data_IF_825736888950
#
_entry.id   IF_825736888950
#
_cell.length_a   1.000
_cell.length_b   1.000
_cell.length_c   1.000
_cell.angle_alpha   90.00
_cell.angle_beta   90.00
_cell.angle_gamma   90.00
#
_symmetry.space_group_name_H-M   'P 1'
#
loop_
_entity.id
_entity.type
_entity.pdbx_description
1 polymer ?
#
# COMPACT_ATOMS: atom_id res chain seq x y z
N UNK A 1 36.45 68.84 10.02
CA UNK A 1 36.73 67.55 8.40
C UNK A 1 36.48 66.24 8.62
N UNK A 2 35.29 65.42 8.22
CA UNK A 2 34.81 65.94 7.05
C UNK A 2 33.17 64.80 7.21
N UNK A 3 32.50 65.74 6.80
CA UNK A 3 31.15 65.54 6.93
C UNK A 3 30.85 64.35 5.76
N UNK A 4 29.84 63.31 6.26
CA UNK A 4 29.41 62.04 5.28
C UNK A 4 28.16 61.88 6.03
N UNK A 5 27.32 61.88 5.16
CA UNK A 5 25.71 62.68 5.53
C UNK A 5 25.23 61.51 4.27
N UNK A 6 24.69 60.30 4.89
CA UNK A 6 23.83 59.40 3.85
C UNK A 6 22.88 58.93 4.63
N UNK A 7 21.74 59.42 4.89
CA UNK A 7 20.63 58.78 4.16
C UNK A 7 20.25 57.48 3.69
N UNK A 8 18.71 57.38 5.02
CA UNK A 8 17.69 56.24 4.35
C UNK A 8 17.66 55.40 3.81
N UNK A 9 17.65 54.12 3.65
CA UNK A 9 16.34 53.28 2.90
C UNK A 9 16.22 52.09 4.02
N UNK A 10 15.24 52.41 5.26
CA UNK A 10 14.66 51.24 5.36
C UNK A 10 13.43 50.47 4.09
N UNK A 11 14.39 48.67 4.35
CA UNK A 11 13.57 48.33 3.40
C UNK A 11 13.38 46.93 4.21
N UNK A 12 11.86 46.81 5.03
CA UNK A 12 10.79 45.80 4.94
C UNK A 12 10.79 44.81 4.24
N UNK A 13 10.96 43.68 3.71
CA UNK A 13 10.67 42.50 2.86
C UNK A 13 10.76 41.43 4.23
N UNK A 14 9.24 41.51 4.49
CA UNK A 14 8.44 40.42 5.06
C UNK A 14 8.60 39.50 3.63
N UNK A 15 9.76 38.47 3.27
CA UNK A 15 10.26 37.53 2.50
C UNK A 15 9.33 36.34 3.04
N UNK A 16 8.02 36.08 2.67
CA UNK A 16 7.10 34.90 2.66
C UNK A 16 7.72 33.84 1.54
N UNK A 17 8.90 33.47 2.31
CA UNK A 17 8.91 31.78 1.52
C UNK A 17 7.54 31.39 0.89
N UNK A 18 7.26 30.48 -0.25
CA UNK A 18 6.39 29.81 -0.53
C UNK A 18 6.59 28.54 0.44
N UNK A 19 6.10 28.69 1.94
CA UNK A 19 6.10 27.62 3.06
C UNK A 19 5.19 26.71 1.39
N UNK A 20 5.51 25.79 0.56
CA UNK A 20 4.98 24.00 0.63
C UNK A 20 4.17 23.61 1.93
N UNK A 21 2.79 24.23 1.69
CA UNK A 21 1.81 23.58 2.62
C UNK A 21 2.67 22.12 2.29
N UNK A 22 3.30 21.03 2.81
CA UNK A 22 3.04 19.61 2.81
C UNK A 22 2.28 19.38 3.68
N UNK A 23 0.67 19.73 3.24
CA UNK A 23 -0.26 18.75 3.56
C UNK A 23 0.39 17.31 3.75
N UNK A 24 0.60 16.91 4.62
CA UNK A 24 0.84 15.63 5.47
C UNK A 24 -0.18 15.07 5.35
N UNK A 25 -0.86 14.68 3.69
CA UNK A 25 -1.97 13.50 4.09
C UNK A 25 -1.77 12.46 4.78
N UNK A 26 -2.32 11.97 5.58
CA UNK A 26 -1.93 10.47 6.56
C UNK A 26 -2.32 9.88 5.85
N UNK A 27 -1.92 9.21 5.40
CA UNK A 27 -1.92 7.64 4.82
C UNK A 27 -3.01 6.85 5.68
N UNK A 28 -4.05 6.45 4.69
CA UNK A 28 -5.00 5.98 5.34
C UNK A 28 -4.61 4.27 6.03
N UNK A 29 -3.59 3.60 5.25
CA UNK A 29 -2.80 2.96 5.66
C UNK A 29 -1.06 3.10 5.89
N UNK A 30 -0.75 2.45 6.82
CA UNK A 30 1.11 2.24 6.85
C UNK A 30 1.74 1.84 5.84
N UNK A 31 2.72 2.47 5.16
CA UNK A 31 3.64 1.55 4.04
C UNK A 31 4.32 0.75 4.89
N UNK A 32 4.32 -0.28 3.65
CA UNK A 32 5.05 -1.48 4.60
C UNK A 32 4.51 -2.89 4.05
N UNK A 33 5.32 -3.68 4.63
CA UNK A 33 4.84 -5.14 3.92
C UNK A 33 4.88 -6.10 5.12
N UNK A 34 3.23 -6.30 5.06
CA UNK A 34 2.52 -7.08 5.90
C UNK A 34 2.55 -8.42 5.40
N UNK A 35 2.96 -9.60 5.80
CA UNK A 35 2.98 -10.86 6.41
C UNK A 35 2.02 -11.55 6.62
N UNK A 36 0.64 -12.22 6.19
CA UNK A 36 -0.35 -12.78 6.76
C UNK A 36 -0.20 -14.29 6.37
N UNK A 37 -1.17 -15.27 7.12
CA UNK A 37 -1.07 -16.90 6.80
C UNK A 37 -2.67 -17.07 5.96
N UNK A 38 -2.87 -17.92 4.91
CA UNK A 38 -4.10 -17.69 4.16
C UNK A 38 -4.11 -19.53 4.51
N UNK A 39 -5.72 -19.77 4.82
CA UNK A 39 -5.69 -21.60 4.41
C UNK A 39 -6.68 -21.80 2.97
N UNK A 40 -5.92 -22.38 2.37
CA UNK A 40 -6.20 -23.19 1.01
C UNK A 40 -6.87 -24.05 0.97
N UNK A 41 -7.16 -24.15 -0.40
CA UNK A 41 -7.29 -25.68 -0.31
C UNK A 41 -6.40 -27.05 -0.46
N UNK A 42 -5.13 -27.12 -0.69
CA UNK A 42 -3.95 -27.24 -0.43
C UNK A 42 -3.57 -27.34 0.76
N UNK A 43 -3.54 -26.34 1.93
CA UNK A 43 -3.56 -26.44 3.01
C UNK A 43 -2.92 -24.72 3.32
N UNK A 44 -2.23 -24.67 4.28
CA UNK A 44 -1.82 -23.42 4.77
C UNK A 44 -0.58 -22.77 3.79
N UNK A 45 -0.49 -21.11 3.67
CA UNK A 45 0.20 -21.10 3.01
C UNK A 45 0.47 -19.41 3.31
N UNK A 46 1.68 -18.43 3.25
CA UNK A 46 1.99 -17.34 3.58
C UNK A 46 1.52 -16.11 2.96
N UNK A 47 1.15 -14.76 2.70
CA UNK A 47 0.63 -13.97 1.66
C UNK A 47 1.75 -12.47 2.61
N UNK A 48 2.94 -12.48 1.64
CA UNK A 48 3.21 -11.36 2.03
C UNK A 48 2.25 -9.58 1.07
N UNK A 49 2.03 -9.00 1.29
CA UNK A 49 1.09 -7.62 0.90
C UNK A 49 2.04 -6.53 0.98
N UNK A 50 2.30 -5.51 -0.01
CA UNK A 50 3.28 -4.38 0.36
C UNK A 50 2.47 -3.30 0.05
N UNK A 51 2.16 -2.24 0.73
CA UNK A 51 1.62 -0.90 1.08
C UNK A 51 2.67 -0.38 0.78
N UNK A 52 2.45 1.21 -0.57
CA UNK A 52 3.32 2.38 -0.37
C UNK A 52 1.71 3.13 -0.78
N UNK A 53 1.63 4.50 -0.08
CA UNK A 53 1.00 5.56 -0.74
C UNK A 53 -0.46 5.60 -0.93
N UNK A 54 -0.94 4.42 0.48
CA UNK A 54 -2.14 3.79 0.02
C UNK A 54 -2.57 2.98 -0.99
N UNK A 55 -1.65 2.05 -1.52
CA UNK A 55 -2.00 1.46 -2.62
C UNK A 55 -1.10 -0.20 -2.41
N UNK A 56 -1.62 -0.86 -2.68
CA UNK A 56 -0.98 -2.47 -2.90
C UNK A 56 0.18 -2.17 -4.07
N UNK A 57 1.49 -2.12 -3.35
CA UNK A 57 2.32 -2.39 -4.52
C UNK A 57 2.54 -3.71 -5.21
N UNK A 58 2.80 -4.63 -4.43
CA UNK A 58 2.76 -6.31 -4.59
C UNK A 58 2.33 -6.85 -3.60
N UNK A 59 1.97 -8.35 -3.95
CA UNK A 59 1.15 -9.32 -3.40
C UNK A 59 2.12 -10.49 -3.79
N UNK A 60 3.20 -10.99 -2.65
CA UNK A 60 3.70 -12.26 -2.96
C UNK A 60 3.51 -13.69 -2.44
N UNK A 61 3.24 -14.87 -2.69
CA UNK A 61 2.61 -16.36 -2.00
C UNK A 61 4.49 -16.69 -1.80
N UNK A 62 4.68 -17.46 -0.58
CA UNK A 62 5.81 -17.45 -0.66
C UNK A 62 5.93 -19.15 -1.05
N UNK A 63 5.03 -19.78 -0.41
CA UNK A 63 5.06 -21.37 -0.65
C UNK A 63 3.86 -22.11 -0.47
N UNK A 64 3.25 -22.55 -1.31
CA UNK A 64 1.91 -23.02 -0.95
C UNK A 64 1.79 -24.49 -1.74
N UNK A 65 0.63 -25.80 -1.28
CA UNK A 65 0.21 -26.61 -1.92
C UNK A 65 -1.04 -26.70 -2.65
N UNK A 66 -1.66 -25.47 -3.41
CA UNK A 66 -2.53 -26.01 -4.07
C UNK A 66 -1.87 -26.59 -5.30
N UNK A 67 -3.40 -27.20 -5.69
CA UNK A 67 -2.96 -27.70 -6.75
C UNK A 67 -2.61 -26.37 -8.23
N UNK A 68 -1.44 -27.28 -8.97
CA UNK A 68 -0.77 -26.03 -9.45
C UNK A 68 -1.71 -25.21 -10.99
N UNK A 69 -2.33 -26.08 -11.70
CA UNK A 69 -3.25 -26.26 -12.57
C UNK A 69 -4.28 -25.20 -12.36
N UNK A 70 -4.80 -25.17 -11.21
CA UNK A 70 -6.45 -24.71 -10.73
C UNK A 70 -6.12 -23.59 -9.27
N UNK A 71 -5.67 -23.86 -8.47
CA UNK A 71 -5.64 -23.34 -7.70
C UNK A 71 -4.18 -22.01 -7.58
N UNK A 72 -3.31 -22.85 -8.19
CA UNK A 72 -2.47 -22.44 -8.85
C UNK A 72 -2.26 -20.93 -9.41
N UNK A 73 -2.75 -21.39 -10.18
CA UNK A 73 -2.73 -20.44 -11.53
C UNK A 73 -4.61 -19.25 -10.72
N UNK A 74 -5.38 -19.81 -10.14
CA UNK A 74 -6.01 -18.85 -9.86
C UNK A 74 -5.47 -17.73 -8.95
N UNK A 75 -4.60 -18.68 -8.09
CA UNK A 75 -3.85 -17.32 -6.48
C UNK A 75 -3.29 -15.86 -7.40
N UNK A 76 -2.46 -16.75 -9.02
CA UNK A 76 -2.04 -15.36 -10.19
C UNK A 76 -2.75 -14.72 -10.55
N UNK A 77 -3.72 -14.70 -10.78
CA UNK A 77 -4.73 -14.31 -11.70
C UNK A 77 -5.53 -13.10 -10.66
N UNK A 78 -5.63 -13.17 -9.53
CA UNK A 78 -6.44 -12.19 -8.58
C UNK A 78 -5.18 -11.99 -8.07
N UNK A 79 -3.90 -12.43 -8.15
CA UNK A 79 -2.96 -11.36 -7.42
C UNK A 79 -2.83 -10.78 -8.50
N UNK A 80 -3.06 -10.36 -9.76
CA UNK A 80 -2.53 -9.86 -10.91
C UNK A 80 -4.00 -9.01 -10.90
N UNK A 81 -5.24 -9.22 -10.72
CA UNK A 81 -6.47 -8.27 -10.80
C UNK A 81 -6.24 -7.64 -9.11
N UNK A 82 -5.87 -7.57 -8.38
CA UNK A 82 -5.91 -7.00 -7.16
C UNK A 82 -5.13 -5.53 -6.78
N UNK A 83 -3.96 -6.37 -7.88
CA UNK A 83 -2.99 -5.22 -7.91
C UNK A 83 -3.55 -3.98 -8.96
N UNK A 84 -3.88 -4.72 -10.18
CA UNK A 84 -4.55 -3.69 -11.01
C UNK A 84 -6.14 -2.59 -10.51
N UNK A 85 -6.71 -3.44 -9.33
CA UNK A 85 -7.75 -2.38 -9.36
C UNK A 85 -7.73 -1.62 -7.84
N UNK A 86 -6.26 -1.93 -7.24
CA UNK A 86 -5.93 -1.59 -6.37
C UNK A 86 -6.77 -1.87 -4.87
N UNK A 87 -7.11 -3.20 -4.59
CA UNK A 87 -8.53 -3.68 -4.29
C UNK A 87 -8.26 -5.03 -3.86
N UNK A 88 -8.38 -5.68 -2.53
CA UNK A 88 -8.81 -7.27 -2.52
C UNK A 88 -9.87 -7.99 -2.85
N UNK A 89 -10.94 -6.59 -3.03
CA UNK A 89 -12.41 -7.41 -3.53
C UNK A 89 -12.37 -7.57 -5.22
N UNK A 90 -11.74 -8.65 -5.63
CA UNK A 90 -11.79 -9.29 -6.65
C UNK A 90 -13.01 -10.70 -7.18
N UNK A 91 -13.09 -10.94 -8.04
CA UNK A 91 -13.87 -11.79 -8.23
C UNK A 91 -12.83 -13.46 -8.07
N UNK A 92 -13.31 -14.29 -7.28
CA UNK A 92 -13.26 -15.46 -7.35
C UNK A 92 -13.09 -16.81 -8.42
N UNK A 93 -12.33 -17.64 -8.38
CA UNK A 93 -11.85 -18.06 -9.68
C UNK A 93 -13.02 -19.60 -9.69
N UNK A 94 -13.91 -19.53 -10.33
CA UNK A 94 -15.01 -20.85 -10.75
C UNK A 94 -13.99 -22.17 -10.56
N UNK A 95 -13.91 -23.16 -9.63
CA UNK A 95 -13.09 -24.48 -9.14
C UNK A 95 -11.63 -24.37 -8.17
N UNK A 96 -11.60 -22.93 -7.73
CA UNK A 96 -10.28 -22.30 -7.21
C UNK A 96 -11.39 -21.93 -6.02
N UNK A 97 -12.25 -21.85 -5.35
CA UNK A 97 -13.22 -21.12 -4.42
C UNK A 97 -12.33 -20.92 -3.10
N UNK A 98 -12.15 -22.20 -2.27
CA UNK A 98 -11.75 -22.62 -1.23
C UNK A 98 -9.89 -21.53 -1.04
N UNK A 99 -9.47 -21.85 -2.25
CA UNK A 99 -8.04 -20.86 -2.38
C UNK A 99 -8.14 -19.81 -2.53
N UNK A 100 -9.60 -19.16 -3.93
CA UNK A 100 -9.30 -17.64 -4.07
C UNK A 100 -9.80 -16.86 -2.57
N UNK A 101 -10.86 -17.85 -1.92
CA UNK A 101 -11.27 -16.83 -0.52
C UNK A 101 -10.65 -16.94 0.52
N UNK A 102 -9.19 -17.78 0.77
CA UNK A 102 -8.37 -17.75 1.52
C UNK A 102 -7.19 -16.68 1.15
N UNK A 103 -6.96 -16.05 -0.29
CA UNK A 103 -5.93 -15.13 -0.35
C UNK A 103 -6.30 -14.13 -0.20
N UNK A 104 -7.63 -13.66 -0.26
CA UNK A 104 -8.95 -12.51 -0.26
C UNK A 104 -8.98 -12.13 1.10
N UNK A 105 -9.21 -13.24 2.13
CA UNK A 105 -8.94 -13.23 3.43
C UNK A 105 -6.97 -12.63 3.88
N UNK A 106 -6.84 -13.06 3.59
CA UNK A 106 -5.13 -12.71 3.63
C UNK A 106 -4.54 -11.60 3.29
N UNK A 107 -4.92 -11.06 2.44
CA UNK A 107 -4.81 -9.66 2.01
C UNK A 107 -5.89 -8.29 2.60
N UNK A 108 -7.45 -9.13 2.87
CA UNK A 108 -7.98 -7.99 3.86
C UNK A 108 -6.97 -8.13 5.64
N UNK A 109 -6.87 -9.29 6.30
CA UNK A 109 -5.59 -9.36 7.01
C UNK A 109 -4.55 -8.39 7.07
N UNK A 110 -3.54 -8.26 5.95
CA UNK A 110 -2.74 -7.20 5.66
C UNK A 110 -3.48 -5.96 5.41
N UNK A 111 -4.38 -5.46 5.44
CA UNK A 111 -5.27 -4.36 5.19
C UNK A 111 -5.48 -3.64 6.75
N UNK A 112 -5.93 -4.52 7.57
CA UNK A 112 -6.50 -4.62 8.80
C UNK A 112 -4.73 -4.34 9.57
N UNK A 113 -3.75 -5.23 9.38
CA UNK A 113 -2.37 -4.96 10.12
C UNK A 113 -2.21 -3.17 9.63
N UNK A 114 -2.13 -3.34 8.14
CA UNK A 114 -1.56 -2.13 8.00
C UNK A 114 -2.26 -0.46 8.22
N UNK A 115 -3.62 -0.80 8.73
CA UNK A 115 -4.67 0.44 8.67
C UNK A 115 -3.72 1.70 9.98
N UNK A 116 -3.87 2.88 9.82
CA UNK A 116 -3.51 3.81 10.46
C UNK A 116 -4.88 4.35 11.54
N UNK A 117 -4.55 3.38 12.73
CA UNK A 117 -5.49 4.01 13.83
C UNK A 117 -4.98 5.65 13.91
N UNK A 118 -6.19 6.83 14.30
CA UNK A 118 -5.66 8.51 14.09
C UNK A 118 -6.46 8.59 15.19
#
# INVERSE_FOLDING_TARGET
MKRVFILFVVFLLCGCSPQKNEETKKNQYKDGTYTTTAMGYGGEFEVETTFKDDRIQDIVIKEHNETPSIGGVALEQMITAMKEKNHYDVDTISGATKSSQALKEAVIKAYEKAKNES
#
